data_IF_189811407644
#
_entry.id   IF_189811407644
#
_cell.length_a   1.000
_cell.length_b   1.000
_cell.length_c   1.000
_cell.angle_alpha   90.00
_cell.angle_beta   90.00
_cell.angle_gamma   90.00
#
_symmetry.space_group_name_H-M   'P 1'
#
loop_
_entity.id
_entity.type
_entity.pdbx_description
1 polymer ?
#
# COMPACT_ATOMS: atom_id res chain seq x y z
N UNK A 1 -49.81 -20.09 -8.75
CA UNK A 1 -49.62 -19.10 -7.77
C UNK A 1 -49.58 -19.67 -5.89
N UNK A 2 -49.79 -20.80 -5.95
CA UNK A 2 -49.08 -20.98 -4.21
C UNK A 2 -47.52 -21.14 -4.74
N UNK A 3 -46.70 -21.31 -5.85
CA UNK A 3 -45.36 -21.48 -5.57
C UNK A 3 -44.55 -20.01 -5.84
N UNK A 4 -45.27 -18.64 -6.52
CA UNK A 4 -44.85 -17.57 -6.36
C UNK A 4 -45.28 -17.00 -4.60
N UNK A 5 -46.15 -17.50 -4.31
CA UNK A 5 -46.49 -16.97 -2.40
C UNK A 5 -45.67 -17.73 -1.42
N UNK A 6 -45.04 -19.10 -1.90
CA UNK A 6 -44.27 -19.60 -0.83
C UNK A 6 -42.79 -18.88 -1.00
N UNK A 7 -42.22 -18.71 -2.15
CA UNK A 7 -41.24 -17.76 -2.74
C UNK A 7 -41.08 -16.31 -1.76
N UNK A 8 -42.38 -16.06 -1.71
CA UNK A 8 -41.88 -14.53 -1.08
C UNK A 8 -41.89 -14.30 0.48
N UNK A 9 -42.94 -15.71 0.50
CA UNK A 9 -42.93 -15.64 2.30
C UNK A 9 -41.23 -16.16 2.79
N UNK A 10 -40.76 -17.43 1.61
CA UNK A 10 -39.33 -17.58 2.25
C UNK A 10 -38.69 -16.58 2.05
N UNK A 11 -38.70 -15.68 1.15
CA UNK A 11 -37.60 -14.27 0.81
C UNK A 11 -37.71 -13.34 2.29
N UNK A 12 -38.75 -13.04 2.74
CA UNK A 12 -40.07 -12.15 3.66
C UNK A 12 -38.85 -13.05 5.18
N UNK A 13 -39.15 -14.45 5.30
CA UNK A 13 -38.65 -14.84 6.35
C UNK A 13 -37.09 -15.31 6.65
N UNK A 14 -36.33 -15.18 5.05
CA UNK A 14 -35.05 -14.94 5.32
C UNK A 14 -34.73 -13.44 5.50
N UNK A 15 -35.21 -12.75 5.09
CA UNK A 15 -35.16 -11.12 5.29
C UNK A 15 -34.67 -10.96 6.94
N UNK A 16 -36.43 -11.14 7.54
CA UNK A 16 -36.63 -10.65 8.86
C UNK A 16 -35.82 -11.18 9.54
N UNK A 17 -35.41 -12.94 9.35
CA UNK A 17 -34.32 -13.39 10.18
C UNK A 17 -32.52 -12.95 9.93
N UNK A 18 -32.66 -12.18 8.69
CA UNK A 18 -31.45 -11.35 8.35
C UNK A 18 -31.08 -10.28 9.27
N UNK A 19 -31.82 -9.73 9.44
CA UNK A 19 -32.24 -8.12 9.98
C UNK A 19 -32.58 -8.55 11.82
N UNK A 20 -33.39 -9.22 12.26
CA UNK A 20 -33.16 -9.84 13.52
C UNK A 20 -31.83 -9.98 14.11
N UNK A 21 -31.07 -10.93 13.30
CA UNK A 21 -29.82 -11.50 13.12
C UNK A 21 -28.96 -10.09 13.50
N UNK A 22 -29.20 -9.45 12.93
CA UNK A 22 -28.36 -8.32 12.51
C UNK A 22 -28.68 -7.44 13.69
N UNK A 23 -29.77 -7.28 14.12
CA UNK A 23 -30.04 -6.28 15.58
C UNK A 23 -29.60 -7.20 16.68
N UNK A 24 -29.98 -8.21 16.70
CA UNK A 24 -29.03 -9.22 17.81
C UNK A 24 -27.48 -9.81 18.16
N UNK A 25 -26.95 -9.79 17.47
CA UNK A 25 -25.83 -10.51 16.92
C UNK A 25 -25.06 -9.20 17.04
N UNK A 26 -24.59 -8.82 18.11
CA UNK A 26 -23.22 -8.25 18.92
C UNK A 26 -21.71 -9.14 17.64
N UNK A 27 -22.03 -8.47 16.62
CA UNK A 27 -21.13 -9.21 15.90
C UNK A 27 -19.50 -9.28 16.76
N UNK A 28 -18.80 -10.02 16.70
CA UNK A 28 -17.48 -10.27 16.74
C UNK A 28 -16.91 -9.59 16.42
N UNK A 29 -15.81 -8.62 16.22
CA UNK A 29 -15.16 -7.69 15.48
C UNK A 29 -15.24 -8.54 13.68
N UNK A 30 -15.90 -8.61 13.11
CA UNK A 30 -15.58 -9.40 11.62
C UNK A 30 -14.02 -8.62 11.20
N UNK A 31 -14.04 -7.42 11.21
CA UNK A 31 -12.84 -6.51 10.99
C UNK A 31 -11.47 -7.16 11.83
N UNK A 32 -12.10 -7.91 12.82
CA UNK A 32 -10.60 -8.16 13.94
C UNK A 32 -10.13 -9.36 12.99
N UNK A 33 -11.38 -10.27 12.72
CA UNK A 33 -10.60 -11.85 12.62
C UNK A 33 -10.71 -11.69 11.05
N UNK A 34 -11.17 -10.82 10.03
CA UNK A 34 -10.68 -10.42 9.16
C UNK A 34 -9.25 -10.24 8.75
N UNK A 35 -8.60 -9.09 9.65
CA UNK A 35 -7.52 -8.42 9.98
C UNK A 35 -6.14 -9.42 10.60
N UNK A 36 -6.70 -10.06 11.08
CA UNK A 36 -6.18 -11.68 11.68
C UNK A 36 -5.75 -12.91 10.54
N UNK A 37 -6.63 -12.17 9.53
CA UNK A 37 -6.33 -13.38 8.34
C UNK A 37 -5.14 -12.55 7.25
N UNK A 38 -4.72 -11.32 6.99
CA UNK A 38 -4.17 -10.66 6.37
C UNK A 38 -3.27 -9.92 7.07
N UNK A 39 -3.03 -10.03 8.24
CA UNK A 39 -1.97 -9.90 8.68
C UNK A 39 -0.48 -10.10 8.81
N UNK A 40 -0.54 -11.44 8.05
CA UNK A 40 0.70 -12.05 7.72
C UNK A 40 1.17 -11.74 6.05
N UNK A 41 0.02 -11.04 5.23
CA UNK A 41 0.10 -10.72 4.06
C UNK A 41 0.45 -9.72 3.65
N UNK A 42 0.80 -8.59 4.66
CA UNK A 42 0.91 -6.73 4.98
C UNK A 42 -0.09 -6.54 4.01
N UNK A 43 -1.22 -6.61 3.59
CA UNK A 43 -2.22 -6.12 3.39
C UNK A 43 -2.24 -4.71 4.03
N UNK A 44 -1.79 -3.67 3.73
CA UNK A 44 -1.66 -2.51 4.27
C UNK A 44 -2.99 -1.16 3.74
N UNK A 45 -3.62 -0.64 4.82
CA UNK A 45 -4.88 0.06 4.61
C UNK A 45 -4.18 1.12 3.88
N UNK A 46 -4.58 1.31 2.44
CA UNK A 46 -4.41 2.19 1.79
C UNK A 46 -5.48 3.78 1.69
N UNK A 47 -5.48 5.01 2.56
CA UNK A 47 -6.20 6.07 2.52
C UNK A 47 -6.33 7.23 1.03
N UNK A 48 -7.37 7.78 1.52
CA UNK A 48 -7.30 8.73 0.66
C UNK A 48 -6.53 9.46 -0.60
N UNK A 49 -5.41 9.70 0.50
CA UNK A 49 -3.96 10.63 0.84
C UNK A 49 -3.01 9.82 -0.16
N UNK A 50 -3.07 8.09 -0.04
CA UNK A 50 -2.18 7.36 -0.31
C UNK A 50 -2.42 7.02 -1.87
N UNK A 51 -3.82 7.42 -2.47
CA UNK A 51 -4.35 7.44 -4.17
C UNK A 51 -3.76 8.33 -4.80
N UNK A 52 -2.20 8.63 -4.97
CA UNK A 52 -1.63 9.79 -5.54
C UNK A 52 -1.46 8.80 -6.80
N UNK A 53 -1.19 8.99 -7.93
CA UNK A 53 -0.82 7.92 -9.29
C UNK A 53 0.28 8.78 -10.00
N UNK A 54 0.96 9.90 -9.08
CA UNK A 54 2.19 10.29 -9.33
C UNK A 54 2.96 9.39 -8.92
N UNK A 55 3.23 8.60 -7.90
CA UNK A 55 3.89 7.44 -7.38
C UNK A 55 3.70 6.24 -8.38
N UNK A 56 2.77 6.26 -8.99
CA UNK A 56 2.94 5.28 -10.04
C UNK A 56 3.67 4.87 -11.46
N UNK A 57 3.74 6.70 -11.69
CA UNK A 57 4.29 6.67 -13.30
C UNK A 57 5.54 6.75 -13.59
N UNK A 58 6.83 6.01 -12.56
CA UNK A 58 8.13 5.80 -13.06
C UNK A 58 7.82 4.63 -13.88
N UNK A 59 8.72 4.66 -15.14
CA UNK A 59 9.18 3.83 -16.16
C UNK A 59 10.46 3.04 -16.44
N UNK A 60 10.96 3.57 -15.32
CA UNK A 60 12.39 2.58 -14.29
C UNK A 60 13.53 2.89 -15.68
N UNK A 61 13.68 4.54 -16.74
CA UNK A 61 14.89 4.64 -17.15
C UNK A 61 15.86 4.60 -16.26
N UNK A 62 15.56 4.68 -15.23
CA UNK A 62 17.45 4.99 -14.31
C UNK A 62 17.88 6.43 -14.79
N UNK A 63 17.54 7.06 -15.10
CA UNK A 63 18.27 8.53 -15.25
C UNK A 63 18.35 9.36 -13.85
N UNK A 64 17.55 8.73 -12.93
CA UNK A 64 17.43 9.35 -11.27
C UNK A 64 18.86 8.88 -11.14
N UNK A 65 18.93 7.34 -11.30
CA UNK A 65 20.08 7.40 -10.63
C UNK A 65 21.46 7.45 -10.95
N UNK A 66 21.20 7.96 -12.26
CA UNK A 66 22.91 8.82 -12.62
C UNK A 66 22.89 9.89 -11.89
N UNK A 67 22.32 10.73 -11.20
CA UNK A 67 22.48 11.74 -10.87
C UNK A 67 22.64 11.67 -9.26
N UNK A 68 21.87 10.46 -8.69
CA UNK A 68 22.13 10.41 -7.19
C UNK A 68 23.69 10.14 -6.25
N UNK A 69 24.07 11.31 -5.62
CA UNK A 69 25.17 11.21 -5.04
C UNK A 69 25.66 10.40 -4.50
N UNK A 70 24.42 9.68 -3.51
CA UNK A 70 24.65 9.05 -2.45
C UNK A 70 25.11 7.40 -3.33
N UNK A 71 24.71 7.13 -4.33
CA UNK A 71 25.18 6.07 -5.24
C UNK A 71 26.60 5.97 -5.80
N UNK A 72 26.48 7.22 -6.06
CA UNK A 72 28.06 7.61 -6.38
C UNK A 72 29.19 7.49 -5.57
N UNK A 73 29.17 8.00 -3.92
CA UNK A 73 29.84 8.11 -3.05
C UNK A 73 29.75 6.60 -2.25
N UNK A 74 28.96 5.93 -2.09
CA UNK A 74 28.82 4.68 -1.79
C UNK A 74 29.21 3.17 -2.61
N UNK A 75 29.60 3.58 -3.89
CA UNK A 75 30.06 2.52 -4.58
C UNK A 75 30.75 1.27 -4.14
N UNK A 76 29.96 0.23 -4.11
CA UNK A 76 29.60 -1.11 -3.68
C UNK A 76 29.68 -1.55 -2.55
N UNK A 77 28.69 -0.42 -2.11
CA UNK A 77 27.11 -0.66 -0.94
C UNK A 77 26.41 -1.00 -1.66
N UNK A 78 25.20 -2.10 -1.14
CA UNK A 78 23.94 -2.32 -1.62
C UNK A 78 23.12 -1.58 -1.12
N UNK A 79 23.29 0.09 -1.83
CA UNK A 79 22.29 1.04 -1.46
C UNK A 79 20.92 1.35 -2.69
N UNK A 80 19.91 1.34 -2.72
CA UNK A 80 18.72 1.21 -3.25
C UNK A 80 18.44 3.03 -3.80
N UNK A 81 18.56 2.75 -5.38
CA UNK A 81 19.00 3.83 -6.14
C UNK A 81 17.59 4.45 -6.14
N UNK A 82 17.24 5.96 -6.56
CA UNK A 82 16.00 6.46 -6.51
C UNK A 82 14.75 6.25 -7.25
N UNK A 83 15.62 4.94 -8.59
CA UNK A 83 14.59 4.03 -8.97
C UNK A 83 13.54 3.11 -8.69
N UNK A 84 14.37 3.03 -7.53
CA UNK A 84 13.76 1.91 -7.05
C UNK A 84 12.74 2.08 -5.98
N UNK A 85 12.83 3.18 -5.71
CA UNK A 85 11.34 3.59 -4.62
C UNK A 85 10.17 3.50 -5.03
N UNK A 86 9.74 3.84 -6.39
CA UNK A 86 8.62 3.60 -7.07
C UNK A 86 7.92 2.32 -7.76
N UNK A 87 8.93 1.69 -7.90
CA UNK A 87 8.92 0.01 -7.32
C UNK A 87 8.23 -0.42 -6.67
N UNK A 88 9.04 -0.31 -5.10
CA UNK A 88 8.94 -0.31 -3.98
C UNK A 88 7.49 -0.06 -3.29
N UNK A 89 6.63 1.03 -3.96
CA UNK A 89 5.35 1.90 -4.00
C UNK A 89 4.44 1.21 -4.53
N UNK A 90 4.75 0.56 -5.88
CA UNK A 90 3.14 -0.28 -6.40
C UNK A 90 3.10 -1.70 -5.66
N UNK A 91 4.47 -2.41 -4.95
CA UNK A 91 4.48 -3.39 -4.69
C UNK A 91 4.53 -3.49 -3.01
N UNK A 92 4.03 -2.53 -2.26
CA UNK A 92 4.27 -2.39 -1.02
C UNK A 92 4.29 -4.13 0.04
N UNK A 93 3.00 -4.82 -0.36
CA UNK A 93 3.16 -5.62 0.59
C UNK A 93 4.15 -6.79 0.47
N UNK A 94 5.08 -6.67 -0.61
CA UNK A 94 6.06 -7.50 -1.20
C UNK A 94 7.42 -7.13 -0.60
N UNK A 95 7.44 -5.57 -0.67
CA UNK A 95 8.93 -4.92 -0.49
C UNK A 95 8.79 -4.62 0.94
N UNK A 96 8.24 -4.02 1.51
CA UNK A 96 7.89 -3.10 2.53
C UNK A 96 8.51 -4.01 3.78
N UNK A 97 8.32 -4.81 3.84
CA UNK A 97 8.22 -5.81 5.32
C UNK A 97 9.93 -6.19 5.06
N UNK A 98 10.61 -6.07 4.04
CA UNK A 98 11.97 -6.57 3.99
C UNK A 98 12.80 -5.51 3.72
N UNK A 99 12.42 -4.09 3.80
CA UNK A 99 13.07 -3.18 3.70
C UNK A 99 13.77 -2.74 4.77
N UNK A 100 15.15 -2.12 5.12
CA UNK A 100 16.03 -2.23 6.28
C UNK A 100 15.10 -0.83 6.89
N UNK A 101 15.57 -0.56 8.54
CA UNK A 101 14.88 0.91 8.89
C UNK A 101 15.56 1.56 8.39
N UNK A 102 16.60 2.17 8.27
CA UNK A 102 17.47 3.20 7.88
C UNK A 102 17.81 3.12 6.00
N UNK A 103 16.22 2.63 5.38
CA UNK A 103 16.55 2.26 3.99
C UNK A 103 16.71 4.06 3.16
N UNK A 104 16.25 4.94 3.79
CA UNK A 104 16.19 6.00 3.15
C UNK A 104 17.35 7.63 3.54
N UNK A 105 18.36 6.36 4.95
CA UNK A 105 19.50 7.38 5.23
C UNK A 105 20.75 7.53 4.53
N UNK A 106 20.91 7.14 3.06
CA UNK A 106 21.55 7.37 1.97
C UNK A 106 21.08 8.48 1.69
N UNK A 107 19.57 8.56 1.61
CA UNK A 107 18.82 10.07 0.73
C UNK A 107 19.43 11.55 1.22
N UNK A 108 20.22 12.16 0.44
CA UNK A 108 21.06 14.12 0.74
C UNK A 108 19.85 14.77 0.49
N UNK A 109 18.64 14.02 0.34
CA UNK A 109 17.30 15.73 -0.30
C UNK A 109 17.73 16.42 -1.05
N UNK A 110 18.87 15.90 -2.43
CA UNK A 110 19.77 16.92 -3.12
C UNK A 110 18.51 17.30 -4.40
N UNK A 111 17.40 16.25 -4.21
CA UNK A 111 16.03 16.57 -5.14
C UNK A 111 16.69 16.47 -6.87
N UNK A 112 18.20 16.20 -7.16
CA UNK A 112 18.24 15.46 -8.70
C UNK A 112 17.68 15.10 -9.69
N UNK A 113 17.09 13.85 -8.79
CA UNK A 113 16.43 12.92 -9.03
C UNK A 113 15.54 13.06 -10.08
N UNK A 114 14.76 14.04 -9.03
CA UNK A 114 12.77 14.32 -9.25
C UNK A 114 13.23 15.63 -10.48
N UNK A 115 14.30 16.37 -10.85
CA UNK A 115 14.63 17.29 -11.88
C UNK A 115 14.93 16.70 -12.86
N UNK A 116 15.38 15.09 -13.07
CA UNK A 116 15.91 15.07 -14.05
C UNK A 116 14.68 14.14 -14.98
N UNK A 117 14.03 13.48 -14.04
CA UNK A 117 12.82 12.63 -14.31
C UNK A 117 11.87 12.75 -15.36
N UNK A 118 11.95 12.62 -16.34
CA UNK A 118 10.71 12.53 -17.91
C UNK A 118 9.67 13.00 -17.33
N UNK A 119 9.01 11.40 -16.46
CA UNK A 119 7.73 11.00 -15.95
C UNK A 119 7.35 12.10 -14.65
N UNK A 120 8.26 12.90 -14.11
CA UNK A 120 7.86 13.72 -12.73
C UNK A 120 8.05 13.08 -11.55
N UNK A 121 8.25 11.94 -11.38
CA UNK A 121 8.28 10.99 -10.15
C UNK A 121 8.25 11.95 -8.68
N UNK A 122 7.09 12.05 -7.88
CA UNK A 122 8.21 13.18 -6.77
C UNK A 122 8.80 11.36 -5.95
N UNK A 123 10.04 11.67 -5.94
CA UNK A 123 10.90 10.98 -5.19
C UNK A 123 10.90 10.64 -3.45
N UNK A 124 10.96 12.20 -3.40
CA UNK A 124 10.77 12.48 -2.13
C UNK A 124 9.29 12.11 -1.41
N UNK A 125 8.35 12.43 -1.73
CA UNK A 125 7.19 11.63 -1.90
C UNK A 125 6.75 10.16 -1.45
N UNK A 126 7.36 9.40 -2.67
CA UNK A 126 7.20 8.39 -2.79
C UNK A 126 8.39 7.40 -1.14
N UNK A 127 9.51 7.68 -1.13
CA UNK A 127 9.86 7.77 0.25
C UNK A 127 9.28 7.73 1.87
N UNK A 128 8.45 9.02 1.52
CA UNK A 128 7.94 9.45 2.70
C UNK A 128 6.50 8.12 2.79
N UNK A 129 5.33 7.98 1.60
CA UNK A 129 4.55 7.02 1.41
C UNK A 129 5.37 5.86 2.27
N UNK A 130 6.21 4.92 1.63
CA UNK A 130 7.12 3.87 1.74
C UNK A 130 7.16 4.03 3.52
N UNK A 131 8.02 4.99 3.71
CA UNK A 131 8.30 5.01 5.18
C UNK A 131 6.40 4.80 6.43
N UNK A 132 6.27 5.66 6.06
CA UNK A 132 4.46 5.90 6.59
C UNK A 132 3.78 4.19 6.46
N UNK A 133 3.78 3.81 4.87
CA UNK A 133 3.84 2.29 5.01
C UNK A 133 4.18 1.36 6.05
N UNK A 134 5.67 1.50 6.01
CA UNK A 134 6.39 0.28 6.93
C UNK A 134 5.82 0.61 8.32
N UNK A 135 5.84 2.25 9.20
CA UNK A 135 5.02 2.34 10.10
C UNK A 135 4.04 1.50 10.52
N UNK A 136 3.06 2.02 9.54
CA UNK A 136 1.64 1.10 9.70
C UNK A 136 1.73 -0.66 9.15
N UNK A 137 2.55 -1.32 8.78
CA UNK A 137 2.97 -2.52 8.77
C UNK A 137 3.36 -3.14 10.18
N UNK A 138 4.20 -2.22 10.63
CA UNK A 138 4.75 -3.06 11.79
C UNK A 138 3.97 -2.96 13.23
N UNK A 139 2.53 -3.05 12.82
CA UNK A 139 1.77 -3.05 13.85
C UNK A 139 1.13 -4.35 13.63
#
# INVERSE_FOLDING_TARGET
MLKSLHAYLNLGFHLTTMMMKRAVSFQPPALKQFLSFYKDDFILPYSLEDKDPSLARCILCGLCDSLCPALKTNSGKKILGPSFFPMIARSVPDFVPSLPEDFDEACQECRGCEAICPEKVPIRKVIAFIKNKKEKGSL
#
